data_IF_363940143672
#
_entry.id   IF_363940143672
#
_cell.length_a   1.000
_cell.length_b   1.000
_cell.length_c   1.000
_cell.angle_alpha   90.00
_cell.angle_beta   90.00
_cell.angle_gamma   90.00
#
_symmetry.space_group_name_H-M   'P 1'
#
loop_
_entity.id
_entity.type
_entity.pdbx_description
1 polymer ?
#
# COMPACT_ATOMS: atom_id res chain seq x y z
N UNK A 1 10.43 -8.67 -16.95
CA UNK A 1 11.10 -9.88 -16.12
C UNK A 1 11.21 -9.22 -14.60
N UNK A 2 10.39 -9.33 -13.86
CA UNK A 2 10.92 -9.16 -12.49
C UNK A 2 11.33 -10.39 -11.94
N UNK A 3 12.96 -9.76 -11.64
CA UNK A 3 13.58 -10.70 -10.69
C UNK A 3 13.07 -10.77 -8.98
N UNK A 4 13.73 -12.38 -9.04
CA UNK A 4 12.82 -12.59 -7.38
C UNK A 4 12.94 -11.84 -6.39
N UNK A 5 14.53 -11.07 -6.08
CA UNK A 5 14.80 -10.18 -5.41
C UNK A 5 13.99 -8.78 -5.17
N UNK A 6 13.02 -8.51 -6.20
CA UNK A 6 12.64 -7.14 -6.02
C UNK A 6 11.17 -7.71 -6.05
N UNK A 7 10.13 -8.58 -5.69
CA UNK A 7 8.61 -9.13 -5.90
C UNK A 7 8.66 -8.76 -4.38
N UNK A 8 7.62 -8.17 -4.22
CA UNK A 8 6.66 -7.28 -3.04
C UNK A 8 5.88 -8.81 -2.39
N UNK A 9 5.29 -8.61 -1.19
CA UNK A 9 4.53 -9.70 -0.99
C UNK A 9 3.26 -9.83 -0.88
N UNK A 10 2.93 -8.35 -1.63
CA UNK A 10 1.48 -8.24 -2.23
C UNK A 10 1.90 -7.41 -3.40
N UNK A 11 0.99 -7.60 -4.70
CA UNK A 11 0.51 -6.81 -5.81
C UNK A 11 -0.77 -6.43 -6.19
N UNK A 12 -1.62 -5.49 -6.45
CA UNK A 12 -3.01 -5.35 -6.70
C UNK A 12 -2.63 -4.68 -8.40
N UNK A 13 -3.30 -5.50 -8.87
CA UNK A 13 -3.56 -5.36 -10.48
C UNK A 13 -5.04 -4.41 -10.84
N UNK A 14 -4.79 -3.62 -11.87
CA UNK A 14 -6.36 -2.88 -12.30
C UNK A 14 -6.29 -4.12 -12.81
N UNK A 15 -8.04 -4.47 -13.04
CA UNK A 15 -8.46 -5.74 -14.33
C UNK A 15 -9.45 -4.86 -15.07
N UNK A 16 -9.25 -5.38 -16.38
CA UNK A 16 -10.26 -4.74 -17.34
C UNK A 16 -10.37 -5.60 -17.82
N UNK A 17 -11.46 -6.60 -18.36
CA UNK A 17 -12.49 -6.72 -18.69
C UNK A 17 -11.88 -8.30 -18.69
N UNK A 18 -11.46 -9.16 -17.57
CA UNK A 18 -10.98 -10.01 -17.54
C UNK A 18 -8.77 -9.82 -17.81
N UNK A 19 -8.45 -8.69 -18.71
CA UNK A 19 -7.63 -8.41 -18.63
C UNK A 19 -6.46 -7.68 -17.55
N UNK A 20 -5.13 -8.61 -17.33
CA UNK A 20 -4.02 -7.61 -16.17
C UNK A 20 -4.03 -6.65 -16.67
N UNK A 21 -4.18 -5.35 -16.03
CA UNK A 21 -3.65 -4.14 -16.64
C UNK A 21 -2.36 -3.62 -15.39
N UNK A 22 -1.89 -2.62 -15.42
CA UNK A 22 -0.91 -2.07 -14.67
C UNK A 22 -1.20 -2.61 -13.20
N UNK A 23 0.12 -2.43 -12.65
CA UNK A 23 0.21 -2.55 -11.23
C UNK A 23 -0.50 -1.45 -9.93
N UNK A 24 -1.40 -1.34 -9.39
CA UNK A 24 -2.10 -0.06 -8.88
C UNK A 24 -1.32 -0.18 -7.21
N UNK A 25 -1.60 -0.84 -6.68
CA UNK A 25 -1.06 -1.08 -5.54
C UNK A 25 0.03 -1.73 -4.88
N UNK A 26 1.06 -1.88 -4.06
CA UNK A 26 1.83 -3.05 -3.63
C UNK A 26 2.00 -3.19 -1.83
N UNK A 27 2.54 -4.35 -1.15
CA UNK A 27 2.09 -4.28 0.17
C UNK A 27 3.52 -4.91 0.90
N UNK A 28 3.71 -4.75 1.58
CA UNK A 28 4.57 -5.82 2.24
C UNK A 28 4.10 -6.19 3.73
N UNK A 29 4.30 -7.18 4.41
CA UNK A 29 3.82 -7.44 5.58
C UNK A 29 5.45 -8.55 6.65
N UNK A 30 5.28 -8.42 7.71
CA UNK A 30 6.01 -8.36 8.42
C UNK A 30 5.70 -8.97 10.00
N UNK A 31 6.60 -9.60 10.62
CA UNK A 31 5.69 -9.80 12.15
C UNK A 31 6.23 -8.82 13.20
N UNK A 32 5.40 -8.76 14.55
CA UNK A 32 5.71 -7.39 15.57
C UNK A 32 6.79 -7.45 15.62
N UNK A 33 7.51 -8.20 16.06
CA UNK A 33 8.63 -8.73 16.73
C UNK A 33 9.86 -8.02 15.62
N UNK A 34 10.22 -7.66 14.22
CA UNK A 34 10.34 -6.88 13.22
C UNK A 34 11.29 -5.94 13.68
N UNK A 35 12.31 -5.58 13.04
CA UNK A 35 13.35 -4.29 14.01
C UNK A 35 13.23 -3.53 12.96
N UNK A 36 12.67 -2.11 13.52
CA UNK A 36 12.79 -0.94 12.06
C UNK A 36 13.41 -0.77 11.05
N UNK A 37 14.88 -1.34 11.75
CA UNK A 37 15.50 -0.74 10.42
C UNK A 37 15.08 -2.07 9.28
N UNK A 38 14.33 -3.34 9.32
CA UNK A 38 14.27 -4.09 8.65
C UNK A 38 12.85 -3.14 8.03
N UNK A 39 11.91 -2.75 9.01
CA UNK A 39 10.51 -1.69 8.29
C UNK A 39 10.98 -0.75 7.14
N UNK A 40 12.01 0.12 7.71
CA UNK A 40 12.27 0.87 6.70
C UNK A 40 12.84 1.03 5.72
N UNK A 41 13.64 -0.29 5.39
CA UNK A 41 14.23 -1.38 4.76
C UNK A 41 12.74 -1.48 3.32
N UNK A 42 11.82 -2.07 3.82
CA UNK A 42 10.97 -2.85 3.11
C UNK A 42 9.90 -1.16 2.58
N UNK A 43 9.66 -0.54 3.92
CA UNK A 43 9.22 0.99 3.30
C UNK A 43 9.86 1.79 2.33
N UNK A 44 11.15 1.51 2.12
CA UNK A 44 11.44 2.40 1.01
C UNK A 44 11.51 0.83 -0.58
N UNK A 45 11.74 -0.02 -0.06
CA UNK A 45 11.40 -0.92 -1.21
C UNK A 45 10.39 -0.58 -2.13
N UNK A 46 8.81 -0.48 -1.08
CA UNK A 46 7.37 -0.62 -1.41
C UNK A 46 7.68 1.20 -2.05
N UNK A 47 7.98 2.10 -1.50
CA UNK A 47 8.35 3.76 -2.45
C UNK A 47 9.28 3.10 -3.45
N UNK A 48 10.47 2.91 -3.39
CA UNK A 48 10.89 2.77 -5.22
C UNK A 48 9.70 1.62 -6.20
N UNK A 49 9.20 0.77 -5.44
CA UNK A 49 8.13 -0.02 -6.30
C UNK A 49 7.44 0.81 -6.94
N UNK A 50 6.37 1.87 -6.15
CA UNK A 50 5.38 2.93 -6.51
C UNK A 50 5.60 3.42 -7.58
N UNK A 51 7.28 4.12 -7.15
CA UNK A 51 7.74 5.45 -8.18
C UNK A 51 7.49 4.78 -9.21
N UNK A 52 8.46 3.73 -9.74
CA UNK A 52 8.49 3.00 -10.57
C UNK A 52 7.71 2.60 -11.40
N UNK A 53 6.30 2.04 -10.69
CA UNK A 53 5.18 2.30 -11.48
C UNK A 53 4.20 3.53 -11.71
N UNK A 54 4.50 4.83 -11.47
CA UNK A 54 4.67 5.70 -11.66
C UNK A 54 4.69 6.38 -12.52
N UNK A 55 5.81 6.23 -13.02
CA UNK A 55 7.18 6.42 -14.28
C UNK A 55 6.25 5.74 -15.60
N UNK A 56 6.29 4.11 -14.98
CA UNK A 56 5.93 3.23 -16.38
C UNK A 56 4.85 3.45 -16.87
N UNK A 57 4.12 3.56 -15.78
CA UNK A 57 1.84 3.57 -16.59
C UNK A 57 1.53 4.91 -16.47
N UNK A 58 2.72 6.57 -16.17
CA UNK A 58 2.17 7.83 -16.06
C UNK A 58 1.11 8.09 -15.21
N UNK A 59 0.86 6.95 -13.82
CA UNK A 59 -0.11 7.04 -12.82
C UNK A 59 0.07 8.70 -12.14
N UNK A 60 -1.13 9.36 -11.82
CA UNK A 60 -1.18 9.79 -10.57
C UNK A 60 -0.34 10.29 -10.01
N UNK A 61 -1.19 8.95 -9.18
CA UNK A 61 -0.82 8.41 -7.69
C UNK A 61 -1.00 6.68 -7.75
N UNK A 62 -0.60 6.40 -6.89
CA UNK A 62 -0.51 4.86 -6.26
C UNK A 62 -0.83 4.71 -4.75
N UNK A 63 -1.88 3.80 -4.39
CA UNK A 63 -1.91 3.95 -3.00
C UNK A 63 -1.05 2.52 -2.69
N UNK A 64 0.00 1.92 -1.36
CA UNK A 64 0.56 0.96 -0.57
C UNK A 64 0.29 0.93 0.61
N UNK A 65 0.84 -0.12 1.02
CA UNK A 65 0.28 -0.55 2.55
C UNK A 65 1.52 -1.23 3.24
N UNK A 66 2.03 -1.57 4.59
CA UNK A 66 2.78 -1.95 5.11
C UNK A 66 1.72 -2.79 6.29
N UNK A 67 1.89 -3.87 6.48
CA UNK A 67 1.49 -4.79 7.47
C UNK A 67 2.66 -5.22 8.67
N UNK A 68 2.57 -4.59 10.06
CA UNK A 68 3.27 -5.02 10.73
C UNK A 68 2.98 -5.59 12.31
N UNK A 69 2.73 -6.76 12.00
CA UNK A 69 1.64 -8.10 13.08
C UNK A 69 0.43 -7.34 12.44
N UNK A 70 -0.43 -7.56 13.44
CA UNK A 70 -2.39 -6.94 12.76
C UNK A 70 -2.27 -5.87 12.39
N UNK A 71 -1.27 -4.89 12.64
CA UNK A 71 -1.25 -3.13 12.38
C UNK A 71 -1.31 -2.98 10.96
N UNK A 72 -1.79 -2.26 9.94
CA UNK A 72 -1.33 -2.35 8.68
C UNK A 72 -1.69 -0.42 8.01
N UNK A 73 -0.33 -0.18 7.98
CA UNK A 73 -0.16 0.98 7.51
C UNK A 73 -0.85 1.04 6.02
N UNK A 74 -1.33 2.56 5.38
CA UNK A 74 -1.32 2.92 4.47
C UNK A 74 -0.71 4.31 3.88
N UNK A 75 0.04 3.96 2.57
CA UNK A 75 0.56 5.43 2.17
C UNK A 75 0.04 5.60 0.57
N UNK A 76 0.20 7.00 0.27
CA UNK A 76 -0.28 7.12 -0.98
C UNK A 76 1.25 7.91 -1.57
N UNK A 77 1.37 7.62 -2.98
CA UNK A 77 2.87 7.99 -3.56
C UNK A 77 2.05 9.40 -4.54
N UNK A 78 2.06 10.41 -4.90
CA UNK A 78 2.08 10.86 -5.84
C UNK A 78 3.48 11.69 -6.64
N UNK A 79 3.64 11.93 -7.59
CA UNK A 79 4.29 13.50 -8.47
C UNK A 79 3.77 14.68 -8.31
N UNK A 80 4.84 15.22 -7.62
CA UNK A 80 4.49 16.16 -7.67
C UNK A 80 5.79 17.30 -8.68
N UNK A 81 5.53 18.52 -8.83
CA UNK A 81 6.28 19.17 -9.64
C UNK A 81 7.61 18.54 -10.68
N UNK A 82 7.02 17.98 -11.60
CA UNK A 82 8.45 17.15 -12.48
C UNK A 82 9.57 16.62 -11.56
N UNK A 83 9.54 15.69 -10.91
CA UNK A 83 10.43 14.91 -10.72
C UNK A 83 10.54 15.01 -8.39
N UNK A 84 9.82 15.25 -8.37
CA UNK A 84 9.39 15.11 -6.64
C UNK A 84 8.47 14.13 -6.31
N UNK A 85 8.70 13.25 -6.09
CA UNK A 85 7.64 12.33 -5.08
C UNK A 85 8.02 12.30 -3.72
N UNK A 86 6.33 12.61 -3.37
CA UNK A 86 5.54 12.29 -1.87
C UNK A 86 5.10 11.18 -1.48
N UNK A 87 5.55 10.75 -0.55
CA UNK A 87 4.61 9.57 -0.28
C UNK A 87 4.47 10.13 1.58
N UNK A 88 3.14 9.76 1.42
CA UNK A 88 2.53 10.61 2.76
C UNK A 88 1.59 8.69 3.24
N UNK A 89 1.88 8.97 4.70
CA UNK A 89 0.62 7.85 5.63
C UNK A 89 -0.47 8.21 5.69
N UNK A 90 -1.53 8.02 4.77
CA UNK A 90 -2.93 7.90 5.22
C UNK A 90 -3.73 7.85 6.31
N UNK A 91 -2.89 6.39 6.55
CA UNK A 91 -4.00 5.89 7.62
C UNK A 91 -2.68 4.87 8.07
N UNK A 92 -3.52 4.22 9.47
CA UNK A 92 -3.33 3.08 9.72
C UNK A 92 -4.45 2.09 10.77
N UNK A 93 -4.98 0.77 10.59
CA UNK A 93 -5.95 0.49 11.26
C UNK A 93 -4.98 -0.84 11.42
N UNK A 94 -5.66 -0.91 12.70
CA UNK A 94 -5.10 -2.21 13.66
C UNK A 94 -6.42 -3.29 13.32
N UNK A 95 -6.31 -4.78 12.76
CA UNK A 95 -6.76 -6.06 12.48
C UNK A 95 -7.04 -6.17 13.22
N UNK A 96 -8.37 -7.11 13.43
CA UNK A 96 -8.56 -7.68 14.68
C UNK A 96 -8.04 -9.35 14.49
N UNK A 97 -6.97 -9.66 15.63
CA UNK A 97 -6.16 -10.73 15.49
C UNK A 97 -7.31 -12.04 16.42
N UNK A 98 -8.51 -11.81 16.74
CA UNK A 98 -9.44 -12.76 17.35
C UNK A 98 -10.53 -12.59 16.67
N UNK A 99 -11.57 -13.74 16.57
CA UNK A 99 -13.43 -12.98 17.27
C UNK A 99 -13.31 -11.94 17.69
N UNK A 100 -12.73 -12.21 18.92
CA UNK A 100 -13.34 -10.93 20.18
C UNK A 100 -13.23 -10.07 19.89
N UNK A 101 -12.00 -9.55 18.53
CA UNK A 101 -11.71 -8.04 18.45
C UNK A 101 -12.62 -7.40 17.81
N UNK A 102 -13.69 -8.49 16.93
CA UNK A 102 -14.57 -8.14 15.57
C UNK A 102 -15.85 -6.82 16.13
N UNK A 103 -15.92 -6.70 17.35
CA UNK A 103 -16.38 -5.17 17.77
C UNK A 103 -16.24 -4.26 17.62
N UNK A 104 -15.12 -4.23 18.11
CA UNK A 104 -14.24 -3.43 17.80
C UNK A 104 -13.32 -2.66 16.04
N UNK A 105 -13.22 -3.71 15.60
CA UNK A 105 -12.82 -2.93 14.46
C UNK A 105 -14.00 -2.60 13.75
N UNK A 106 -15.49 -3.01 13.97
CA UNK A 106 -16.39 -2.56 13.14
C UNK A 106 -17.05 -1.04 13.51
N UNK A 107 -16.17 -0.18 14.52
CA UNK A 107 -16.07 1.05 14.87
C UNK A 107 -15.24 1.59 13.95
N UNK A 108 -14.07 0.96 13.91
CA UNK A 108 -12.91 1.77 13.01
C UNK A 108 -13.40 1.71 11.17
N UNK A 109 -14.24 0.39 11.47
CA UNK A 109 -14.65 0.35 8.83
C UNK A 109 -14.72 2.10 8.22
N UNK A 110 -14.99 2.88 9.28
CA UNK A 110 -15.03 4.31 8.59
C UNK A 110 -13.62 4.47 8.41
N UNK A 111 -12.73 4.48 9.08
CA UNK A 111 -11.09 4.96 8.37
C UNK A 111 -10.84 3.87 7.12
N UNK A 112 -11.24 2.76 7.57
CA UNK A 112 -11.22 2.10 5.58
C UNK A 112 -11.72 2.57 5.29
N UNK A 113 -12.92 2.89 4.69
CA UNK A 113 -13.71 4.13 4.10
C UNK A 113 -13.17 4.96 3.56
N UNK A 114 -12.18 6.17 4.19
CA UNK A 114 -11.53 7.21 4.08
C UNK A 114 -10.34 6.29 3.29
N UNK A 115 -9.64 5.10 3.39
CA UNK A 115 -8.73 4.64 2.92
C UNK A 115 -8.97 4.53 1.40
N UNK A 116 -10.86 3.96 1.26
CA UNK A 116 -10.94 3.55 -0.25
C UNK A 116 -11.40 4.71 -0.95
N UNK A 117 -11.80 5.56 -0.16
CA UNK A 117 -12.20 6.94 -1.07
C UNK A 117 -11.24 7.65 -2.00
N UNK A 118 -9.69 7.82 -0.74
CA UNK A 118 -8.55 8.24 -1.41
C UNK A 118 -8.19 7.27 -2.17
N UNK A 119 -8.30 6.08 -2.29
CA UNK A 119 -7.40 4.83 -3.51
C UNK A 119 -8.69 5.20 -4.94
N UNK A 120 -9.82 5.96 -4.38
CA UNK A 120 -11.00 6.01 -5.61
C UNK A 120 -9.96 7.29 -6.43
N UNK A 121 -9.92 8.56 -5.76
CA UNK A 121 -9.30 9.72 -5.53
C UNK A 121 -7.79 9.26 -7.02
N UNK A 122 -7.12 8.15 -6.58
CA UNK A 122 -5.72 8.00 -7.13
C UNK A 122 -6.19 6.57 -8.43
N UNK A 123 -7.80 6.86 -8.63
CA UNK A 123 -8.03 6.23 -10.31
C UNK A 123 -7.67 4.67 -10.43
N UNK A 124 -7.75 4.25 -8.84
CA UNK A 124 -8.00 2.71 -8.58
C UNK A 124 -9.37 2.04 -8.90
#
# INVERSE_FOLDING_TARGET
METATKRPDAVVYQIDQDLYGFSVAFGEAKLKSTTNLLLVKDLLRIAMLVKDSIDKNNLSSILSFQAVGNRVSFYIMQLKNDGLYMMLESCSVDFPASVADLPRFSLIVNDLLTVAKVAQLCRL
#
